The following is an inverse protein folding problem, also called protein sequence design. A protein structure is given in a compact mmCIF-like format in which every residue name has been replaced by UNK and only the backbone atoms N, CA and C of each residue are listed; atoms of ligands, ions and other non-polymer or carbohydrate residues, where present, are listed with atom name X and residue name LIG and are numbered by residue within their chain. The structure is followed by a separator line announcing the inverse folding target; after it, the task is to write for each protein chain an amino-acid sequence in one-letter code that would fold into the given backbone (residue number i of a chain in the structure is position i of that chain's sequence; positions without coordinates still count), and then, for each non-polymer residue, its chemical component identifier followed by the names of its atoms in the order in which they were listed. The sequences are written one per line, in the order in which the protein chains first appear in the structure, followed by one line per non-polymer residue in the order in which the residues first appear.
data_IF_439102169578
#
_entry.id   IF_439102169578
#
_cell.length_a   1.000
_cell.length_b   1.000
_cell.length_c   1.000
_cell.angle_alpha   90.00
_cell.angle_beta   90.00
_cell.angle_gamma   90.00
#
_symmetry.space_group_name_H-M   'P 1'
#
loop_
_entity.id
_entity.type
_entity.pdbx_description
1 polymer ?
#
# COMPACT_ATOMS: atom_id res chain seq x y z
N UNK A 1 -0.02 2.16 41.56
CA UNK A 1 -0.12 1.12 40.71
C UNK A 1 -1.14 2.33 39.65
N UNK A 2 -1.01 2.75 38.91
CA UNK A 2 0.37 1.88 37.38
C UNK A 2 0.98 3.07 36.59
N UNK A 3 2.08 3.39 36.26
CA UNK A 3 2.90 4.36 35.70
C UNK A 3 2.99 3.29 34.37
N UNK A 4 2.32 2.59 33.34
CA UNK A 4 2.69 1.61 32.38
C UNK A 4 2.32 2.24 31.15
N UNK A 5 1.43 3.69 30.96
CA UNK A 5 0.74 3.89 29.85
C UNK A 5 1.48 4.86 28.62
N UNK A 6 2.99 5.48 29.12
CA UNK A 6 3.45 6.55 28.43
C UNK A 6 3.97 6.12 27.07
N UNK A 7 4.65 4.76 27.28
CA UNK A 7 5.88 3.94 26.48
C UNK A 7 5.17 3.55 25.36
N UNK A 8 3.94 2.43 25.82
CA UNK A 8 3.16 2.15 24.93
C UNK A 8 2.54 3.12 24.28
N UNK A 9 1.94 4.70 24.27
CA UNK A 9 1.59 5.56 23.19
C UNK A 9 2.49 6.01 22.30
N UNK A 10 3.27 6.36 23.20
CA UNK A 10 4.48 6.84 22.43
C UNK A 10 5.08 5.59 21.24
N UNK A 11 5.46 4.30 20.96
CA UNK A 11 5.28 3.07 20.50
C UNK A 11 4.28 3.12 19.24
N UNK A 12 3.13 3.45 20.07
CA UNK A 12 1.94 3.84 18.94
C UNK A 12 1.60 4.58 18.18
N UNK A 13 2.33 6.08 17.91
CA UNK A 13 2.39 6.79 17.29
C UNK A 13 4.04 7.03 16.60
N UNK A 14 5.01 6.19 17.30
CA UNK A 14 6.34 6.51 16.27
C UNK A 14 6.30 5.37 15.32
N UNK A 15 5.41 4.14 15.62
CA UNK A 15 5.42 3.16 14.30
C UNK A 15 5.09 3.61 13.39
N UNK A 16 3.89 4.41 13.19
CA UNK A 16 2.96 5.22 11.88
C UNK A 16 4.39 5.94 11.11
N UNK A 17 4.33 6.52 11.77
CA UNK A 17 5.43 7.57 11.06
C UNK A 17 7.23 6.63 10.45
N UNK A 18 7.22 5.72 11.31
CA UNK A 18 8.60 5.07 10.88
C UNK A 18 8.17 4.12 9.67
N UNK A 19 7.29 3.81 9.56
CA UNK A 19 6.16 3.31 8.54
C UNK A 19 5.90 4.38 7.33
N UNK A 20 5.36 5.14 7.46
CA UNK A 20 4.99 5.87 6.62
C UNK A 20 6.53 6.91 5.77
N UNK A 21 7.76 6.40 6.74
CA UNK A 21 9.23 6.98 6.01
C UNK A 21 9.66 6.05 4.99
N UNK A 22 10.02 4.92 5.83
CA UNK A 22 10.18 3.30 5.12
C UNK A 22 9.10 3.37 3.87
N UNK A 23 8.17 3.54 3.77
CA UNK A 23 7.59 3.30 2.75
C UNK A 23 7.59 4.24 1.71
N UNK A 24 7.88 5.45 2.15
CA UNK A 24 8.16 6.79 1.29
C UNK A 24 9.50 6.57 0.36
N UNK A 25 10.36 6.17 1.10
CA UNK A 25 11.53 5.71 0.54
C UNK A 25 11.60 4.40 -0.63
N UNK A 26 10.30 3.82 -0.27
CA UNK A 26 10.35 3.01 -0.97
C UNK A 26 9.80 3.09 -2.40
N UNK A 27 9.28 4.25 -2.44
CA UNK A 27 8.29 4.69 -3.34
C UNK A 27 9.04 5.29 -4.13
N UNK A 28 10.02 6.41 -3.90
CA UNK A 28 11.32 6.72 -4.77
C UNK A 28 12.27 5.99 -4.99
N UNK A 29 12.33 4.51 -4.18
CA UNK A 29 13.27 3.57 -5.27
C UNK A 29 12.70 3.22 -6.50
N UNK A 30 11.42 2.74 -6.52
CA UNK A 30 10.24 2.23 -7.10
C UNK A 30 9.87 2.84 -8.57
N UNK A 31 9.83 4.02 -8.06
CA UNK A 31 9.65 5.65 -9.38
C UNK A 31 10.89 5.46 -9.76
N UNK A 32 12.16 5.55 -9.13
CA UNK A 32 13.42 5.71 -10.06
C UNK A 32 13.68 4.72 -11.01
N UNK A 33 13.39 3.86 -10.45
CA UNK A 33 13.55 1.99 -11.22
C UNK A 33 11.99 1.78 -12.56
N UNK A 34 11.26 3.09 -12.52
CA UNK A 34 10.58 3.12 -13.63
C UNK A 34 9.21 1.74 -13.42
N UNK A 35 9.21 0.93 -12.08
CA UNK A 35 8.86 -0.45 -11.99
C UNK A 35 7.16 0.25 -12.12
N UNK A 36 6.47 0.77 -11.89
CA UNK A 36 5.04 1.23 -12.54
C UNK A 36 5.00 1.83 -13.52
N UNK A 37 5.26 1.76 -14.73
CA UNK A 37 5.53 2.35 -15.97
C UNK A 37 4.50 1.00 -17.03
N UNK A 38 4.70 0.00 -16.58
CA UNK A 38 4.20 -1.42 -17.18
C UNK A 38 3.30 -2.56 -16.14
N UNK A 39 2.30 -3.00 -16.71
CA UNK A 39 2.20 -4.25 -16.18
C UNK A 39 3.20 -5.58 -15.85
N UNK A 40 3.66 -5.34 -16.50
CA UNK A 40 5.07 -6.55 -16.57
C UNK A 40 5.45 -6.71 -15.56
N UNK A 41 6.37 -4.94 -15.55
CA UNK A 41 7.16 -4.78 -14.33
C UNK A 41 7.00 -5.16 -13.06
N UNK A 42 5.30 -4.50 -12.86
CA UNK A 42 5.06 -4.25 -11.64
C UNK A 42 4.38 -5.66 -10.91
N UNK A 43 4.47 -6.82 -12.30
CA UNK A 43 4.24 -8.00 -11.64
C UNK A 43 5.54 -8.82 -11.44
N UNK A 44 6.56 -8.81 -11.86
CA UNK A 44 8.12 -9.15 -11.66
C UNK A 44 8.27 -8.73 -10.62
N UNK A 45 8.24 -7.15 -9.99
CA UNK A 45 8.30 -6.88 -8.80
C UNK A 45 7.47 -7.50 -7.52
N UNK A 46 6.10 -7.70 -7.68
CA UNK A 46 5.25 -8.23 -6.71
C UNK A 46 5.57 -9.84 -6.26
N UNK A 47 5.97 -10.46 -7.52
CA UNK A 47 6.19 -11.88 -7.56
C UNK A 47 7.66 -12.05 -6.66
N UNK A 48 8.78 -11.48 -6.82
CA UNK A 48 9.82 -11.33 -5.99
C UNK A 48 9.61 -11.35 -4.38
N UNK A 49 8.28 -11.40 -3.96
CA UNK A 49 7.99 -10.93 -2.87
C UNK A 49 6.89 -12.59 -2.55
N UNK A 50 7.48 -13.39 -3.61
CA UNK A 50 6.48 -14.63 -3.36
C UNK A 50 5.35 -14.49 -2.39
N UNK A 51 5.15 -15.80 -1.35
CA UNK A 51 4.18 -15.61 -0.21
C UNK A 51 3.46 -14.67 -0.08
N UNK A 52 4.60 -13.42 -0.12
CA UNK A 52 3.90 -11.88 0.71
C UNK A 52 3.16 -11.36 -0.54
N UNK A 53 3.29 -11.41 -1.83
CA UNK A 53 2.58 -10.82 -2.49
C UNK A 53 1.28 -10.35 -2.66
N UNK A 54 0.48 -11.02 -1.96
CA UNK A 54 -0.93 -10.81 -1.68
C UNK A 54 -1.37 -9.47 -0.94
N UNK A 55 -0.04 -9.72 0.32
CA UNK A 55 -0.25 -8.46 1.01
C UNK A 55 0.52 -7.10 0.58
N UNK A 56 1.76 -7.34 -0.15
CA UNK A 56 2.15 -6.09 -1.14
C UNK A 56 1.28 -5.22 -2.12
N UNK A 57 0.29 -6.59 -2.67
CA UNK A 57 -0.46 -5.95 -3.69
C UNK A 57 -1.67 -5.12 -3.33
N UNK A 58 -1.98 -5.70 -1.83
CA UNK A 58 -3.15 -5.20 -1.79
C UNK A 58 -2.52 -3.37 -0.89
N UNK A 59 -1.48 -3.62 -0.10
CA UNK A 59 -0.87 -2.45 0.21
C UNK A 59 -0.34 -1.23 -0.63
N UNK A 60 0.12 -1.83 -1.86
CA UNK A 60 -0.18 -0.76 -3.33
C UNK A 60 -1.40 -0.73 -3.42
N UNK A 61 -2.51 -1.00 -3.93
CA UNK A 61 -3.76 -0.48 -3.70
C UNK A 61 -4.10 0.48 -2.78
N UNK A 62 -3.53 0.53 -1.77
CA UNK A 62 -4.27 1.21 -0.72
C UNK A 62 -3.34 2.74 -0.69
N UNK A 63 -1.54 2.73 -1.22
CA UNK A 63 -0.96 3.75 -1.60
C UNK A 63 -1.46 4.28 -2.76
N UNK A 64 -1.81 3.89 -3.75
CA UNK A 64 -2.51 4.29 -5.46
C UNK A 64 -3.91 5.24 -5.32
N UNK A 65 -4.59 5.20 -3.59
CA UNK A 65 -5.44 5.60 -3.32
C UNK A 65 -5.04 6.99 -2.71
N UNK A 66 -4.33 7.10 -1.91
CA UNK A 66 -3.72 8.27 -1.00
C UNK A 66 -2.80 8.64 -1.82
N UNK A 67 -2.80 8.23 -2.99
CA UNK A 67 -1.31 9.23 -3.59
C UNK A 67 -1.70 8.77 -5.10
N UNK A 68 -2.91 9.62 -5.83
CA UNK A 68 -3.29 9.71 -6.88
C UNK A 68 -2.48 9.55 -8.38
N UNK A 69 -0.59 9.95 -8.27
CA UNK A 69 0.33 9.57 -9.01
C UNK A 69 0.06 8.65 -9.48
N UNK A 70 0.56 7.47 -8.62
CA UNK A 70 0.16 5.73 -9.18
C UNK A 70 -1.01 5.56 -9.96
N UNK A 71 -0.35 4.85 -11.38
CA UNK A 71 -1.82 4.56 -12.01
C UNK A 71 -2.58 3.10 -11.87
N UNK A 72 -3.73 2.86 -11.23
CA UNK A 72 -4.25 2.14 -10.17
C UNK A 72 -5.01 1.31 -11.33
N UNK A 73 -4.99 1.75 -13.00
CA UNK A 73 -5.82 0.58 -13.45
C UNK A 73 -4.75 -0.17 -14.01
N UNK A 74 -3.70 0.04 -14.11
CA UNK A 74 -2.26 -0.49 -14.42
C UNK A 74 -1.86 -2.05 -13.05
N UNK A 75 -2.03 -1.26 -11.80
CA UNK A 75 -2.10 -2.21 -11.17
C UNK A 75 -2.99 -2.90 -10.88
N UNK A 76 -4.48 -2.79 -11.29
CA UNK A 76 -5.26 -3.59 -11.01
C UNK A 76 -5.47 -4.71 -11.99
N UNK A 77 -5.08 -4.04 -13.20
CA UNK A 77 -4.60 -5.43 -14.44
C UNK A 77 -3.75 -6.32 -14.02
N UNK A 78 -2.80 -5.85 -13.31
CA UNK A 78 -1.07 -6.88 -12.93
C UNK A 78 -2.06 -7.61 -12.17
N UNK A 79 -2.80 -7.39 -11.29
CA UNK A 79 -3.36 -8.29 -9.61
C UNK A 79 -4.15 -9.21 -10.56
N UNK A 80 -5.14 -8.99 -11.57
CA UNK A 80 -5.42 -9.86 -11.67
C UNK A 80 -4.54 -10.88 -12.70
N UNK A 81 -4.18 -10.15 -13.60
CA UNK A 81 -2.91 -11.50 -14.60
C UNK A 81 -2.08 -12.21 -13.52
N UNK A 82 -1.91 -11.63 -12.05
CA UNK A 82 -1.13 -12.71 -11.02
C UNK A 82 -1.77 -13.29 -10.33
N UNK A 83 -3.14 -12.87 -9.78
CA UNK A 83 -4.00 -13.79 -8.80
C UNK A 83 -5.10 -14.65 -9.44
N UNK A 84 -5.21 -14.23 -10.67
CA UNK A 84 -6.22 -14.70 -11.21
C UNK A 84 -7.85 -13.56 -11.43
N UNK A 85 -8.18 -13.46 -12.43
CA UNK A 85 -9.54 -12.33 -12.73
C UNK A 85 -10.33 -12.00 -11.16
N UNK A 86 -10.66 -13.59 -10.31
CA UNK A 86 -11.51 -13.26 -9.24
C UNK A 86 -10.73 -12.83 -8.07
N UNK A 87 -9.80 -13.50 -7.66
CA UNK A 87 -8.86 -13.02 -6.53
C UNK A 87 -8.21 -11.41 -6.74
N UNK A 88 -7.61 -11.83 -8.31
CA UNK A 88 -6.99 -10.30 -8.17
C UNK A 88 -8.01 -8.95 -8.39
N UNK A 89 -9.39 -9.49 -8.61
CA UNK A 89 -10.49 -7.90 -8.32
C UNK A 89 -10.34 -8.11 -6.53
N UNK A 90 -10.68 -9.21 -5.92
CA UNK A 90 -10.76 -9.13 -4.98
C UNK A 90 -10.31 -8.18 -3.84
N UNK A 91 -8.77 -8.76 -4.27
CA UNK A 91 -7.69 -8.09 -3.30
C UNK A 91 -7.65 -6.16 -3.50
N UNK A 92 -7.96 -6.08 -5.30
CA UNK A 92 -7.83 -4.81 -5.63
C UNK A 92 -9.26 -3.98 -4.83
N UNK A 93 -10.04 -4.61 -4.78
CA UNK A 93 -11.56 -4.00 -3.84
C UNK A 93 -10.90 -3.61 -2.61
N UNK A 94 -10.51 -4.86 -1.92
CA UNK A 94 -10.41 -4.86 -0.47
C UNK A 94 -9.19 -3.60 -0.42
N UNK A 95 -8.36 -3.34 -1.07
CA UNK A 95 -7.25 -2.67 -1.17
C UNK A 95 -7.66 -1.41 -1.47
N UNK A 96 -8.33 -0.74 -2.11
CA UNK A 96 -9.21 0.54 -2.75
C UNK A 96 -9.92 0.98 -1.56
N UNK A 97 -10.80 -0.03 -1.18
CA UNK A 97 -11.63 0.13 0.55
C UNK A 97 -10.74 0.82 1.60
N UNK A 98 -10.34 -0.02 2.27
CA UNK A 98 -9.31 0.16 3.10
C UNK A 98 -8.08 1.62 2.54
N UNK A 99 -7.99 2.01 1.46
CA UNK A 99 -7.24 3.16 1.15
C UNK A 99 -8.40 4.42 1.23
N UNK A 100 -9.45 4.27 0.77
CA UNK A 100 -10.34 5.39 0.73
C UNK A 100 -10.79 5.63 2.34
N UNK A 101 -10.98 4.52 3.08
CA UNK A 101 -11.18 4.99 4.64
C UNK A 101 -9.80 5.71 5.27
N UNK A 102 -9.10 5.44 5.32
CA UNK A 102 -8.00 5.75 5.33
C UNK A 102 -7.56 7.38 5.08
N UNK A 103 -8.24 7.74 3.28
CA UNK A 103 -7.67 8.22 2.59
C UNK A 103 -9.22 9.95 3.24
N UNK A 104 -9.98 9.08 3.61
CA UNK A 104 -11.58 9.90 4.34
C UNK A 104 -10.88 10.27 5.61
N UNK A 105 -10.31 9.47 6.83
CA UNK A 105 -10.17 9.51 7.85
C UNK A 105 -8.67 10.46 8.25
N UNK A 106 -8.02 10.35 6.79
CA UNK A 106 -6.72 12.12 6.95
C UNK A 106 -7.77 12.95 6.61
N UNK A 107 -8.20 13.23 5.66
CA UNK A 107 -9.17 14.54 5.25
C UNK A 107 -10.16 14.86 6.20
N UNK A 108 -10.77 14.09 7.03
CA UNK A 108 -11.69 14.68 8.50
C UNK A 108 -10.40 14.79 9.37
N UNK A 109 -9.31 14.29 9.59
CA UNK A 109 -8.05 14.48 10.86
C UNK A 109 -7.54 16.19 10.07
N UNK A 110 -7.78 16.40 9.02
CA UNK A 110 -6.33 17.42 8.83
C UNK A 110 -7.14 18.66 7.89
N UNK A 111 -8.26 18.30 7.16
CA UNK A 111 -9.30 19.47 6.39
C UNK A 111 -8.97 19.18 4.69
#
# INVERSE_FOLDING_TARGET
MSKKGSVLQKCLQIMPIIGLLFFFVLILYAYHHGIFRSSTSLQAFIQEFGKYAVIVFVLLQVIQVIIPILPGGISSVAGMLMFGNGFGLLYSCIGLVIGEAIGFLLVRYYG
#
